data_IF_362810169140
#
_entry.id   IF_362810169140
#
_cell.length_a   1.000
_cell.length_b   1.000
_cell.length_c   1.000
_cell.angle_alpha   90.00
_cell.angle_beta   90.00
_cell.angle_gamma   90.00
#
_symmetry.space_group_name_H-M   'P 1'
#
loop_
_entity.id
_entity.type
_entity.pdbx_description
1 polymer ?
#
# COMPACT_ATOMS: atom_id res chain seq x y z
N UNK A 1 10.27 13.67 11.16
CA UNK A 1 11.16 12.48 11.09
C UNK A 1 10.92 11.91 9.69
N UNK A 2 11.90 11.64 8.85
CA UNK A 2 12.18 11.13 7.31
C UNK A 2 13.03 10.15 7.86
N UNK A 3 12.50 8.59 7.38
CA UNK A 3 13.37 7.50 7.17
C UNK A 3 14.20 7.24 5.91
N UNK A 4 15.15 7.35 5.95
CA UNK A 4 16.35 7.22 4.75
C UNK A 4 17.36 6.11 4.69
N UNK A 5 17.67 5.23 5.70
CA UNK A 5 17.79 4.19 5.76
C UNK A 5 17.38 2.85 5.71
N UNK A 6 17.35 1.86 4.93
CA UNK A 6 16.87 0.81 4.34
C UNK A 6 16.50 0.52 5.70
N UNK A 7 17.36 0.04 6.94
CA UNK A 7 17.24 -0.41 8.20
C UNK A 7 15.86 0.22 8.71
N UNK A 8 15.50 1.13 9.14
CA UNK A 8 14.43 1.99 9.69
C UNK A 8 13.15 2.25 8.61
N UNK A 9 13.09 1.67 7.26
CA UNK A 9 11.98 1.46 6.71
C UNK A 9 11.81 -0.05 6.75
N UNK A 10 12.38 -0.76 6.83
CA UNK A 10 11.78 -2.50 6.90
C UNK A 10 11.48 -2.30 8.60
N UNK A 11 12.09 -1.55 9.18
CA UNK A 11 11.57 -1.87 10.68
C UNK A 11 10.28 -0.75 10.84
N UNK A 12 9.89 -0.35 10.02
CA UNK A 12 8.18 0.39 9.89
C UNK A 12 7.28 -0.52 9.20
N UNK A 13 7.94 -0.59 8.13
CA UNK A 13 7.34 -1.75 7.67
C UNK A 13 6.80 -2.87 8.12
N UNK A 14 7.80 -3.54 9.09
CA UNK A 14 7.58 -4.86 10.34
C UNK A 14 6.20 -4.45 10.71
N UNK A 15 6.65 -3.22 11.64
CA UNK A 15 5.97 -2.71 12.64
C UNK A 15 4.69 -2.73 12.65
N UNK A 16 4.27 -1.69 11.36
CA UNK A 16 2.99 -1.54 10.68
C UNK A 16 2.06 -3.26 10.36
N UNK A 17 3.18 -4.19 10.01
CA UNK A 17 2.23 -5.57 9.24
C UNK A 17 2.14 -6.29 10.41
N UNK A 18 3.13 -6.19 11.65
CA UNK A 18 2.61 -6.70 13.01
C UNK A 18 1.58 -6.28 13.44
N UNK A 19 1.52 -4.85 13.87
CA UNK A 19 -0.02 -4.30 14.43
C UNK A 19 -0.90 -3.99 13.57
N UNK A 20 -1.36 -4.21 11.76
CA UNK A 20 -2.39 -4.58 11.68
C UNK A 20 -2.63 -6.33 11.60
N UNK A 21 -1.72 -7.18 11.64
CA UNK A 21 -1.75 -8.72 11.54
C UNK A 21 -2.77 -9.03 13.15
N UNK A 22 -2.33 -8.38 13.89
CA UNK A 22 -2.76 -8.19 15.44
C UNK A 22 -4.33 -7.79 15.44
N UNK A 23 -3.93 -6.58 14.54
CA UNK A 23 -5.78 -5.42 15.00
C UNK A 23 -6.56 -6.39 14.17
N UNK A 24 -6.34 -7.28 13.09
CA UNK A 24 -7.26 -7.62 12.27
C UNK A 24 -7.66 -8.81 12.70
N UNK A 25 -7.01 -9.87 13.53
CA UNK A 25 -7.41 -10.81 13.93
C UNK A 25 -7.85 -10.68 14.93
N UNK A 26 -7.78 -9.35 15.90
CA UNK A 26 -8.73 -8.82 17.31
C UNK A 26 -9.87 -8.35 16.78
N UNK A 27 -10.13 -8.28 15.57
CA UNK A 27 -11.51 -7.52 15.48
C UNK A 27 -12.77 -8.82 14.27
N UNK A 28 -11.70 -10.01 13.98
CA UNK A 28 -12.36 -10.77 13.45
C UNK A 28 -12.65 -11.40 14.70
N UNK A 29 -11.80 -11.62 15.76
CA UNK A 29 -12.41 -12.40 16.80
C UNK A 29 -13.45 -12.06 17.64
N UNK A 30 -13.30 -10.55 17.44
CA UNK A 30 -14.91 -9.50 18.04
C UNK A 30 -16.20 -9.77 17.27
N UNK A 31 -15.92 -10.42 15.77
CA UNK A 31 -16.66 -10.51 14.88
C UNK A 31 -17.03 -9.14 14.55
N UNK A 32 -16.33 -7.87 14.78
CA UNK A 32 -17.02 -6.44 14.39
C UNK A 32 -16.53 -6.09 13.26
N UNK A 33 -17.51 -6.12 12.05
CA UNK A 33 -17.20 -5.83 10.34
C UNK A 33 -17.05 -4.04 10.68
N UNK A 34 -17.22 -3.96 11.35
CA UNK A 34 -17.36 -1.91 11.04
C UNK A 34 -15.98 -1.74 12.00
N UNK A 35 -15.66 -2.12 12.40
CA UNK A 35 -14.20 -2.25 13.19
C UNK A 35 -12.97 -2.70 12.16
N UNK A 36 -13.30 -3.49 11.30
CA UNK A 36 -12.46 -4.14 9.97
C UNK A 36 -12.65 -2.84 8.99
N UNK A 37 -13.16 -2.71 8.55
CA UNK A 37 -13.66 -1.71 7.70
C UNK A 37 -13.06 -0.14 8.10
N UNK A 38 -12.99 0.08 8.96
CA UNK A 38 -12.22 1.04 9.50
C UNK A 38 -10.81 1.12 9.69
N UNK A 39 -10.11 -0.32 10.33
CA UNK A 39 -9.05 -0.34 10.35
C UNK A 39 -8.74 -0.52 8.77
N UNK A 40 -9.39 -0.60 7.61
CA UNK A 40 -8.76 -1.00 6.45
C UNK A 40 -8.50 0.33 5.50
N UNK A 41 -9.43 0.91 5.70
CA UNK A 41 -9.54 2.43 5.45
C UNK A 41 -8.22 3.42 6.24
N UNK A 42 -7.86 3.31 7.48
CA UNK A 42 -6.61 3.86 8.12
C UNK A 42 -5.53 3.11 7.86
N UNK A 43 -5.48 1.57 7.26
CA UNK A 43 -4.37 0.93 6.81
C UNK A 43 -3.52 1.77 5.40
N UNK A 44 -5.23 1.69 4.70
CA UNK A 44 -4.79 2.35 3.51
C UNK A 44 -4.11 3.79 3.40
N UNK A 45 -4.49 4.69 4.00
CA UNK A 45 -4.40 6.24 4.31
C UNK A 45 -2.69 5.85 5.06
N UNK A 46 -3.05 5.13 5.70
CA UNK A 46 -1.25 4.81 6.86
C UNK A 46 0.12 4.24 5.81
N UNK A 47 -0.58 3.58 4.53
CA UNK A 47 0.23 3.04 3.84
C UNK A 47 0.66 4.04 2.57
N UNK A 48 -0.72 4.84 2.02
CA UNK A 48 -0.27 5.93 1.37
C UNK A 48 0.41 7.42 2.09
N UNK A 49 0.92 7.65 2.95
CA UNK A 49 1.64 8.39 3.85
C UNK A 49 3.21 8.12 4.39
N UNK A 50 3.24 6.55 4.32
CA UNK A 50 4.53 5.71 4.53
C UNK A 50 5.33 5.89 3.42
N UNK A 51 4.96 6.22 2.10
CA UNK A 51 5.31 5.79 0.96
C UNK A 51 6.29 7.11 0.96
N UNK A 52 5.21 8.67 1.25
CA UNK A 52 5.33 9.81 1.20
C UNK A 52 6.18 10.26 2.06
N UNK A 53 6.61 9.68 3.23
CA UNK A 53 8.05 10.12 4.52
C UNK A 53 8.62 9.44 3.99
N UNK A 54 9.02 7.98 3.34
CA UNK A 54 10.44 6.95 2.87
C UNK A 54 10.78 8.45 1.95
N UNK A 55 12.39 8.43 2.02
CA UNK A 55 13.01 9.05 1.16
C UNK A 55 14.17 8.17 0.32
N UNK A 56 14.59 8.38 -0.57
CA UNK A 56 15.85 7.52 -1.23
C UNK A 56 17.21 7.99 -0.72
N UNK A 57 18.27 7.37 -0.71
CA UNK A 57 19.60 7.78 -0.53
C UNK A 57 19.57 9.07 -1.72
N UNK A 58 20.03 10.29 -1.17
CA UNK A 58 20.62 11.46 -2.18
C UNK A 58 19.03 12.28 -2.43
N UNK A 59 17.91 11.80 -2.21
CA UNK A 59 16.63 12.51 -2.81
C UNK A 59 16.38 13.41 -1.78
N UNK A 60 16.52 14.66 -2.26
CA UNK A 60 16.40 16.24 -1.68
C UNK A 60 14.96 16.09 -0.68
N UNK A 61 15.51 16.02 0.58
CA UNK A 61 14.62 16.07 1.19
C UNK A 61 13.41 17.37 1.47
N UNK A 62 14.16 18.28 1.31
CA UNK A 62 12.98 19.96 1.40
C UNK A 62 11.76 19.45 0.02
N UNK A 63 12.29 19.03 -0.97
CA UNK A 63 11.29 19.18 -2.11
C UNK A 63 9.74 18.29 -1.67
N UNK A 64 8.81 19.10 -1.81
CA UNK A 64 7.52 17.95 -2.17
C UNK A 64 7.50 17.06 -2.73
N UNK A 65 7.62 16.28 -2.63
CA UNK A 65 6.95 15.05 -3.76
C UNK A 65 5.91 15.22 -4.28
N UNK A 66 6.09 14.82 -5.39
CA UNK A 66 4.47 14.46 -6.70
C UNK A 66 3.75 13.79 -5.92
N UNK A 67 2.43 13.96 -5.75
CA UNK A 67 1.61 12.95 -4.91
C UNK A 67 0.96 11.80 -5.65
N UNK A 68 1.76 11.70 -6.59
CA UNK A 68 1.12 10.46 -7.63
C UNK A 68 2.61 9.60 -7.35
N UNK A 69 4.18 9.75 -6.86
CA UNK A 69 5.52 9.30 -6.70
C UNK A 69 5.26 8.30 -5.10
N UNK A 70 5.01 7.13 -5.27
CA UNK A 70 4.82 6.02 -4.40
C UNK A 70 6.00 6.18 -3.92
N UNK A 71 6.96 5.42 -5.05
CA UNK A 71 8.71 5.04 -4.84
C UNK A 71 9.17 5.75 -5.69
N UNK A 72 10.91 5.37 -5.58
CA UNK A 72 11.98 5.83 -6.53
C UNK A 72 11.95 5.46 -7.60
N UNK A 73 11.48 4.14 -7.66
CA UNK A 73 12.10 3.15 -8.62
C UNK A 73 10.81 2.37 -9.23
N UNK A 74 11.05 2.69 -10.72
CA UNK A 74 9.77 2.07 -11.66
C UNK A 74 9.24 0.59 -10.93
N UNK A 75 10.66 -0.49 -11.21
CA UNK A 75 10.38 -1.73 -11.04
C UNK A 75 9.51 -2.00 -10.24
N UNK A 76 9.95 -1.36 -8.48
CA UNK A 76 9.39 -1.59 -7.09
C UNK A 76 8.11 -1.26 -7.57
N UNK A 77 7.57 0.10 -7.73
CA UNK A 77 6.13 0.49 -8.15
C UNK A 77 5.10 -0.75 -9.07
N UNK A 78 5.61 -1.05 -10.03
CA UNK A 78 5.45 -2.10 -10.56
C UNK A 78 4.73 -3.13 -10.09
N UNK A 79 5.77 -3.83 -9.32
CA UNK A 79 5.58 -5.07 -8.23
C UNK A 79 4.74 -4.23 -7.29
N UNK A 80 4.97 -3.46 -6.32
CA UNK A 80 3.51 -3.67 -5.42
C UNK A 80 2.49 -3.41 -6.24
N UNK A 81 2.21 -2.51 -7.55
CA UNK A 81 0.85 -2.73 -8.43
C UNK A 81 0.30 -4.08 -8.94
N UNK A 82 1.32 -4.94 -9.27
CA UNK A 82 1.05 -6.42 -9.52
C UNK A 82 0.82 -7.24 -8.03
N UNK A 83 1.32 -6.85 -6.86
CA UNK A 83 1.09 -7.75 -5.32
C UNK A 83 -0.57 -7.26 -5.08
N UNK A 84 -1.05 -5.75 -5.41
CA UNK A 84 -2.16 -5.67 -4.64
C UNK A 84 -3.01 -5.74 -5.67
N UNK A 85 -2.91 -5.65 -7.05
CA UNK A 85 -4.00 -6.62 -8.05
C UNK A 85 -4.36 -8.02 -8.12
N UNK A 86 -3.25 -8.42 -7.77
CA UNK A 86 -3.50 -9.92 -7.57
C UNK A 86 -3.97 -10.47 -6.69
N UNK A 87 -3.81 -9.35 -4.72
CA UNK A 87 -4.17 -9.80 -3.69
C UNK A 87 -6.13 -9.65 -3.76
N UNK A 88 -6.58 -8.48 -4.74
CA UNK A 88 -7.82 -8.05 -5.61
C UNK A 88 -8.46 -8.92 -5.94
N UNK A 89 -7.87 -9.59 -7.11
CA UNK A 89 -8.25 -11.05 -7.73
C UNK A 89 -8.25 -12.42 -7.08
N UNK A 90 -7.38 -12.39 -5.67
CA UNK A 90 -7.99 -13.16 -5.16
C UNK A 90 -9.19 -13.41 -4.00
N UNK A 91 -9.10 -12.13 -3.71
CA UNK A 91 -10.57 -11.57 -3.03
C UNK A 91 -11.75 -11.86 -3.65
N UNK A 92 -11.84 -11.11 -4.61
CA UNK A 92 -12.63 -11.32 -5.50
C UNK A 92 -13.23 -12.35 -5.73
N UNK A 93 -12.42 -13.54 -5.72
CA UNK A 93 -12.66 -14.80 -6.52
C UNK A 93 -12.73 -15.63 -4.89
N UNK A 94 -12.41 -15.13 -3.84
CA UNK A 94 -12.91 -15.66 -2.63
C UNK A 94 -14.43 -15.21 -1.87
N UNK A 95 -14.72 -14.31 -2.43
CA UNK A 95 -16.57 -13.39 -2.75
C UNK A 95 -17.07 -13.78 -3.04
N UNK A 96 -16.84 -14.34 -4.67
CA UNK A 96 -17.44 -15.42 -5.06
C UNK A 96 -17.46 -16.80 -4.79
N UNK A 97 -16.75 -17.30 -3.99
CA UNK A 97 -16.92 -18.82 -3.53
C UNK A 97 -18.01 -18.70 -2.47
N UNK A 98 -18.45 -17.52 -1.93
CA UNK A 98 -19.62 -17.66 -0.86
C UNK A 98 -18.65 -17.49 0.77
N UNK A 99 -17.70 -16.62 0.39
CA UNK A 99 -16.69 -15.91 1.46
C UNK A 99 -16.64 -14.02 1.57
N UNK A 100 -17.81 -13.73 1.03
CA UNK A 100 -17.90 -12.31 0.87
C UNK A 100 -18.24 -11.99 1.99
N UNK A 101 -17.58 -10.58 2.12
CA UNK A 101 -18.56 -9.50 3.27
C UNK A 101 -18.17 -8.57 3.13
N UNK A 102 -19.11 -6.98 3.85
CA UNK A 102 -18.67 -6.38 3.92
C UNK A 102 -17.27 -5.53 4.07
N UNK A 103 -16.55 -6.03 4.98
CA UNK A 103 -15.26 -5.52 5.27
C UNK A 103 -14.28 -6.39 4.23
N UNK A 104 -14.79 -7.39 3.61
CA UNK A 104 -14.36 -8.17 2.89
C UNK A 104 -14.09 -7.41 1.37
N UNK A 105 -15.20 -6.75 1.23
CA UNK A 105 -15.91 -5.57 -0.04
C UNK A 105 -14.50 -4.47 0.00
N UNK A 106 -14.85 -3.96 1.34
CA UNK A 106 -13.58 -3.09 1.51
C UNK A 106 -12.28 -2.88 1.08
N UNK A 107 -11.48 -4.51 1.70
CA UNK A 107 -10.32 -4.90 1.21
C UNK A 107 -10.47 -4.93 0.06
N UNK A 108 -11.10 -5.79 -0.94
CA UNK A 108 -10.79 -5.16 -2.21
C UNK A 108 -10.59 -3.94 -2.79
N UNK A 109 -11.39 -3.40 -2.61
CA UNK A 109 -11.55 -1.38 -2.68
C UNK A 109 -10.19 -1.38 -2.32
N UNK A 110 -9.86 -1.54 -1.08
CA UNK A 110 -8.55 -0.67 -0.91
C UNK A 110 -7.20 -1.05 -1.74
N UNK A 111 -7.23 -2.73 -1.80
CA UNK A 111 -5.73 -3.09 -2.78
C UNK A 111 -5.95 -2.73 -4.15
N UNK A 112 -7.60 -2.33 -4.57
CA UNK A 112 -7.46 -1.89 -6.28
C UNK A 112 -6.94 -0.38 -6.00
N UNK A 113 -6.91 0.32 -4.87
CA UNK A 113 -6.97 1.64 -4.70
C UNK A 113 -5.33 1.73 -5.00
N UNK A 114 -4.53 1.03 -3.52
CA UNK A 114 -3.44 1.04 -3.71
C UNK A 114 -2.56 0.44 -5.09
N UNK A 115 -3.15 -0.54 -5.44
CA UNK A 115 -2.58 -1.08 -6.72
C UNK A 115 -2.65 0.04 -8.47
N UNK A 116 -3.80 0.38 -7.65
CA UNK A 116 -3.56 1.64 -9.16
C UNK A 116 -2.82 3.02 -8.79
N UNK A 117 -2.75 3.38 -7.38
CA UNK A 117 -1.46 4.29 -7.16
C UNK A 117 -0.16 3.80 -7.87
N UNK A 118 0.24 2.66 -6.94
CA UNK A 118 1.37 2.25 -7.66
C UNK A 118 1.82 1.88 -9.29
N UNK A 119 0.61 1.34 -10.05
CA UNK A 119 0.65 1.49 -11.13
C UNK A 119 0.86 2.66 -11.79
N UNK A 120 0.34 3.83 -11.40
CA UNK A 120 0.57 5.41 -12.37
C UNK A 120 1.41 5.99 -11.55
N UNK A 121 2.48 5.17 -10.76
CA UNK A 121 3.73 5.62 -9.89
C UNK A 121 4.58 4.97 -11.24
N UNK A 122 3.99 3.46 -11.27
CA UNK A 122 4.82 3.02 -12.42
C UNK A 122 5.36 3.27 -13.80
N UNK A 123 4.04 3.86 -13.93
CA UNK A 123 3.86 4.61 -15.57
C UNK A 123 4.52 5.91 -16.05
N UNK A 124 4.18 6.95 -14.44
CA UNK A 124 5.04 8.27 -14.71
C UNK A 124 6.67 7.94 -14.58
N UNK A 125 7.04 6.82 -13.54
CA UNK A 125 8.44 7.01 -13.29
C UNK A 125 9.26 6.53 -14.59
N UNK A 126 8.74 5.62 -15.35
CA UNK A 126 8.76 4.71 -16.34
C UNK A 126 9.06 5.80 -17.61
N UNK A 127 8.32 6.20 -17.74
CA UNK A 127 8.40 7.14 -18.68
C UNK A 127 9.06 8.33 -18.90
N UNK A 128 9.65 8.55 -17.35
CA UNK A 128 10.53 9.84 -16.93
C UNK A 128 11.84 8.91 -17.22
N UNK A 129 11.89 7.90 -17.17
CA UNK A 129 13.37 7.43 -17.46
C UNK A 129 13.48 7.21 -18.87
N UNK A 130 12.62 6.82 -19.70
CA UNK A 130 12.94 6.72 -21.30
C UNK A 130 13.22 8.23 -21.61
N UNK A 131 12.52 9.02 -21.31
CA UNK A 131 12.86 10.43 -21.64
C UNK A 131 14.22 11.54 -21.45
N UNK A 132 14.77 10.66 -20.08
CA UNK A 132 16.49 11.07 -19.59
C UNK A 132 17.29 9.97 -20.68
N UNK A 133 17.12 8.53 -21.14
CA UNK A 133 17.75 8.18 -22.01
C UNK A 133 18.28 8.17 -22.98
#
# INVERSE_FOLDING_TARGET
MRFTTVREKTVVIVVLLAVNAVLALLFDALHSEPASIVLTVLQTLGWYLVTRVFRGPGEPVAAARPWWRMTNRPLLSGVFAAVYGLLAVVNIGFSFAGFGSASGTMSIVAELVLGALFALSYRRLSALAHAAA
#
